data_IF_366985286599
#
_entry.id   IF_366985286599
#
_cell.length_a   1.000
_cell.length_b   1.000
_cell.length_c   1.000
_cell.angle_alpha   90.00
_cell.angle_beta   90.00
_cell.angle_gamma   90.00
#
_symmetry.space_group_name_H-M   'P 1'
#
loop_
_entity.id
_entity.type
_entity.pdbx_description
1 polymer ?
#
# COMPACT_ATOMS: atom_id res chain seq x y z
N UNK A 1 -23.18 17.91 26.14
CA UNK A 1 -22.01 17.88 25.21
C UNK A 1 -22.25 16.47 24.64
N UNK A 2 -22.67 16.69 23.73
CA UNK A 2 -22.52 15.26 23.44
C UNK A 2 -21.37 14.52 22.58
N UNK A 3 -21.08 13.09 23.48
CA UNK A 3 -19.96 12.48 22.84
C UNK A 3 -20.20 12.41 21.19
N UNK A 4 -18.97 12.60 20.53
CA UNK A 4 -18.93 12.05 18.72
C UNK A 4 -18.91 10.54 19.34
N UNK A 5 -19.69 9.96 18.17
CA UNK A 5 -19.79 8.53 18.46
C UNK A 5 -18.90 7.66 18.19
N UNK A 6 -18.91 6.25 18.11
CA UNK A 6 -17.43 5.40 17.68
C UNK A 6 -17.29 5.64 16.06
N UNK A 7 -18.12 5.74 15.40
CA UNK A 7 -18.15 5.46 13.92
C UNK A 7 -17.79 6.45 13.52
N UNK A 8 -17.89 8.09 14.23
CA UNK A 8 -17.71 9.31 14.03
C UNK A 8 -16.50 9.24 13.86
N UNK A 9 -15.55 9.05 15.42
CA UNK A 9 -14.35 9.19 15.13
C UNK A 9 -13.51 8.20 14.55
N UNK A 10 -13.84 7.08 13.81
CA UNK A 10 -13.22 6.28 13.24
C UNK A 10 -13.13 6.61 11.38
N UNK A 11 -14.12 7.62 11.23
CA UNK A 11 -14.61 8.14 10.15
C UNK A 11 -13.40 9.81 10.03
N UNK A 12 -13.34 10.13 11.01
CA UNK A 12 -12.31 11.10 11.06
C UNK A 12 -10.85 11.05 10.88
N UNK A 13 -10.45 9.95 11.96
CA UNK A 13 -9.10 9.21 11.64
C UNK A 13 -8.74 8.68 10.58
N UNK A 14 -9.41 7.75 9.76
CA UNK A 14 -9.43 7.80 8.33
C UNK A 14 -8.87 8.66 7.25
N UNK A 15 -10.25 9.61 7.60
CA UNK A 15 -9.75 11.28 7.30
C UNK A 15 -8.53 11.82 7.24
N UNK A 16 -7.88 11.94 8.36
CA UNK A 16 -6.83 12.02 8.37
C UNK A 16 -5.49 11.41 8.09
N UNK A 17 -5.38 10.22 8.15
CA UNK A 17 -4.86 9.00 7.47
C UNK A 17 -4.61 9.60 5.83
N UNK A 18 -5.62 9.28 5.74
CA UNK A 18 -6.11 9.81 3.31
C UNK A 18 -5.45 11.22 3.54
N UNK A 19 -5.61 12.27 3.72
CA UNK A 19 -4.72 13.54 3.59
C UNK A 19 -3.66 13.46 3.99
N UNK A 20 -3.15 12.56 4.62
CA UNK A 20 -1.28 12.46 5.48
C UNK A 20 -0.84 11.67 4.25
N UNK A 21 -1.54 10.32 3.16
CA UNK A 21 -1.29 9.66 2.42
C UNK A 21 -1.15 10.54 1.32
N UNK A 22 -2.10 11.89 1.06
CA UNK A 22 -1.49 12.88 -0.07
C UNK A 22 -0.35 13.76 0.24
N UNK A 23 0.13 13.85 1.30
CA UNK A 23 1.51 14.38 1.79
C UNK A 23 1.00 15.27 2.07
N UNK A 24 -0.11 16.13 2.74
CA UNK A 24 -0.48 17.01 3.68
C UNK A 24 0.69 16.86 4.89
N UNK A 25 0.91 17.72 5.67
CA UNK A 25 1.59 18.57 6.67
C UNK A 25 0.51 18.56 7.47
N UNK A 26 0.71 17.75 9.00
CA UNK A 26 0.43 17.59 10.10
C UNK A 26 -0.61 18.85 10.27
N UNK A 27 -0.38 20.38 10.24
CA UNK A 27 -0.69 21.65 10.26
C UNK A 27 -2.00 21.62 9.39
N UNK A 28 -1.51 21.31 8.07
CA UNK A 28 -2.94 21.63 7.14
C UNK A 28 -3.59 20.41 7.04
N UNK A 29 -3.24 20.04 7.54
CA UNK A 29 -4.56 18.54 8.14
C UNK A 29 -5.54 19.15 9.36
N UNK A 30 -4.76 19.34 10.17
CA UNK A 30 -5.25 20.16 11.14
C UNK A 30 -6.30 21.33 11.11
N UNK A 31 -5.57 22.34 10.36
CA UNK A 31 -6.97 23.16 9.44
C UNK A 31 -8.08 22.66 9.16
N UNK A 32 -7.85 21.47 8.12
CA UNK A 32 -8.78 21.58 6.86
C UNK A 32 -9.66 20.31 8.15
N UNK A 33 -9.34 19.82 8.78
CA UNK A 33 -10.61 18.71 10.09
C UNK A 33 -10.54 19.98 11.30
N UNK A 34 -10.68 21.05 11.79
CA UNK A 34 -11.00 22.34 12.54
C UNK A 34 -10.26 21.63 13.64
N UNK A 35 -9.10 20.69 14.09
CA UNK A 35 -8.77 20.26 15.25
C UNK A 35 -7.26 21.02 15.69
N UNK A 36 -6.31 20.72 16.69
CA UNK A 36 -5.21 20.72 16.91
C UNK A 36 -4.29 19.68 15.85
N UNK A 37 -3.03 19.79 16.05
CA UNK A 37 -1.84 18.78 15.36
C UNK A 37 -2.12 17.81 16.57
N UNK A 38 -2.13 18.08 17.58
CA UNK A 38 -1.58 17.01 18.44
C UNK A 38 -2.72 15.84 18.26
N UNK A 39 -4.34 16.83 18.28
CA UNK A 39 -5.23 15.35 18.14
C UNK A 39 -5.05 15.21 16.05
N UNK A 40 -4.61 15.65 15.58
CA UNK A 40 -4.78 14.95 14.12
C UNK A 40 -3.27 13.52 14.61
N UNK A 41 -2.11 13.92 15.39
CA UNK A 41 -0.85 12.97 15.15
C UNK A 41 -1.83 11.72 16.24
N UNK A 42 -2.42 11.83 17.32
CA UNK A 42 -3.23 11.23 18.35
C UNK A 42 -4.19 10.17 17.11
N UNK A 43 -4.87 10.81 16.37
CA UNK A 43 -5.48 10.04 15.38
C UNK A 43 -5.33 9.08 13.95
N UNK A 44 -3.89 9.74 13.34
CA UNK A 44 -3.00 8.97 13.23
C UNK A 44 -2.68 8.29 13.32
N UNK A 45 -2.26 8.21 14.91
CA UNK A 45 -2.10 6.85 15.35
C UNK A 45 -2.74 5.93 15.80
N UNK A 46 -3.92 6.08 15.78
CA UNK A 46 -5.12 5.45 16.09
C UNK A 46 -5.28 4.83 14.95
N UNK A 47 -5.52 5.40 13.41
CA UNK A 47 -5.36 5.04 12.28
C UNK A 47 -4.47 3.79 11.82
N UNK A 48 -3.25 3.93 12.30
CA UNK A 48 -2.21 3.26 12.35
C UNK A 48 -2.65 1.81 13.06
N UNK A 49 -2.97 2.09 14.16
CA UNK A 49 -3.10 0.89 15.41
C UNK A 49 -4.30 0.37 14.83
N UNK A 50 -5.30 0.61 14.21
CA UNK A 50 -6.28 -0.04 13.63
C UNK A 50 -6.21 -1.15 12.37
N UNK A 51 -5.16 0.25 11.27
CA UNK A 51 -4.53 -0.54 10.19
C UNK A 51 -3.41 -1.77 10.70
N UNK A 52 -2.97 -1.68 11.93
CA UNK A 52 -1.97 -2.90 12.29
C UNK A 52 -3.11 -3.78 12.45
N UNK A 53 -4.23 -3.90 12.65
CA UNK A 53 -5.63 -4.90 12.82
C UNK A 53 -5.83 -5.46 11.28
N UNK A 54 -5.10 -4.70 10.46
CA UNK A 54 -5.66 -4.79 8.81
C UNK A 54 -5.66 -6.51 9.02
N UNK A 55 -6.83 -6.98 8.56
CA UNK A 55 -6.73 -9.04 7.86
C UNK A 55 -5.74 -8.51 6.59
N UNK A 56 -5.01 -9.86 5.99
CA UNK A 56 -4.16 -9.94 5.04
C UNK A 56 -4.88 -9.51 4.04
N UNK A 57 -6.33 -10.12 3.54
CA UNK A 57 -7.23 -9.66 2.52
C UNK A 57 -7.55 -8.10 2.45
N UNK A 58 -7.33 -7.15 4.07
CA UNK A 58 -7.41 -4.97 3.64
C UNK A 58 -6.72 -5.30 3.21
N UNK A 59 -5.30 -5.46 3.53
CA UNK A 59 -3.81 -5.00 2.84
C UNK A 59 -3.63 -5.21 1.32
N UNK A 60 -4.20 -6.53 0.87
CA UNK A 60 -4.13 -6.97 -0.13
C UNK A 60 -4.97 -6.21 -1.20
N UNK A 61 -6.37 -6.10 -0.57
CA UNK A 61 -7.22 -5.21 -1.54
C UNK A 61 -6.72 -3.12 -1.65
N UNK A 62 -6.04 -3.04 -0.37
CA UNK A 62 -5.45 -1.72 -0.44
C UNK A 62 -4.44 -1.39 -1.57
N UNK A 63 -3.13 -2.61 -1.61
CA UNK A 63 -1.67 -2.73 -2.37
C UNK A 63 -2.36 -3.03 -3.86
N UNK A 64 -3.94 -3.77 -4.26
CA UNK A 64 -4.56 -3.99 -5.45
C UNK A 64 -5.26 -2.52 -6.04
N UNK A 65 -5.99 -1.77 -5.12
CA UNK A 65 -6.54 -0.50 -5.53
C UNK A 65 -5.13 0.64 -6.12
N UNK A 66 -4.33 0.56 -5.32
CA UNK A 66 -2.57 1.20 -5.21
C UNK A 66 -2.35 0.71 -7.18
N UNK A 67 -2.16 -0.44 -7.35
CA UNK A 67 -1.28 -0.67 -8.79
C UNK A 67 -2.62 -0.52 -9.22
N UNK A 68 -3.93 -0.84 -9.53
CA UNK A 68 -5.05 -0.43 -10.50
C UNK A 68 -5.06 1.22 -10.53
N UNK A 69 -4.41 2.23 -9.80
CA UNK A 69 -4.60 3.36 -9.92
C UNK A 69 -3.39 3.67 -10.62
N UNK A 70 -2.14 3.38 -9.96
CA UNK A 70 -0.92 3.61 -11.78
C UNK A 70 -1.02 2.78 -12.36
N UNK A 71 -1.86 1.69 -12.70
CA UNK A 71 -2.20 1.02 -14.09
C UNK A 71 -2.95 2.06 -14.86
N UNK A 72 -4.02 3.07 -14.32
CA UNK A 72 -5.63 3.68 -14.90
C UNK A 72 -4.26 5.00 -15.85
N UNK A 73 -3.11 5.75 -14.99
CA UNK A 73 -2.68 6.94 -14.88
C UNK A 73 -1.66 6.24 -16.14
N UNK A 74 -0.85 5.21 -16.31
CA UNK A 74 0.15 4.59 -17.25
C UNK A 74 -0.67 4.66 -18.64
N UNK A 75 -2.03 3.67 -18.71
CA UNK A 75 -2.66 3.56 -19.97
C UNK A 75 -3.18 5.39 -20.41
N UNK A 76 -3.66 6.14 -19.51
CA UNK A 76 -3.97 7.63 -19.93
C UNK A 76 -2.67 8.27 -20.34
N UNK A 77 -1.45 7.86 -19.84
CA UNK A 77 -0.28 8.64 -20.55
C UNK A 77 0.12 7.97 -22.08
N UNK A 78 -0.19 6.40 -21.99
CA UNK A 78 -0.06 5.82 -23.13
C UNK A 78 -0.83 6.21 -24.77
N UNK A 79 -2.40 6.24 -24.04
CA UNK A 79 -3.07 7.22 -24.65
C UNK A 79 -2.60 8.65 -25.54
N UNK A 80 -2.13 9.05 -25.09
CA UNK A 80 -1.57 10.57 -25.55
C UNK A 80 -0.88 10.08 -27.05
N UNK A 81 -0.60 10.78 -27.98
CA UNK A 81 -0.09 10.38 -28.90
C UNK A 81 1.28 11.19 -29.10
N UNK A 82 1.05 12.22 -28.72
CA UNK A 82 2.86 12.73 -28.38
C UNK A 82 4.05 12.19 -27.64
N UNK A 83 3.82 11.12 -27.62
CA UNK A 83 4.58 10.34 -26.48
C UNK A 83 5.68 9.94 -27.43
N UNK A 84 6.90 9.89 -27.19
CA UNK A 84 8.35 10.18 -27.64
C UNK A 84 8.63 7.68 -27.59
N UNK A 85 8.82 7.58 -28.46
CA UNK A 85 8.82 5.99 -28.25
C UNK A 85 9.74 5.58 -27.11
N UNK A 86 10.74 6.14 -26.64
CA UNK A 86 11.77 6.13 -25.22
C UNK A 86 10.46 6.25 -24.18
N UNK A 87 9.57 7.44 -23.98
CA UNK A 87 8.65 7.44 -23.25
C UNK A 87 7.71 6.18 -22.97
N UNK A 88 7.66 6.32 -23.88
CA UNK A 88 6.23 5.32 -23.97
C UNK A 88 6.90 3.59 -23.62
N UNK A 89 8.44 3.77 -24.19
CA UNK A 89 8.74 2.45 -23.32
C UNK A 89 8.82 2.70 -22.02
N UNK A 90 9.22 3.50 -21.52
CA UNK A 90 9.21 3.88 -19.66
C UNK A 90 7.90 3.25 -19.54
N UNK A 91 6.83 3.53 -19.77
CA UNK A 91 5.78 3.24 -19.40
C UNK A 91 4.66 1.88 -19.83
N UNK A 92 5.30 1.56 -20.79
CA UNK A 92 5.12 -0.07 -20.76
C UNK A 92 5.75 -0.73 -19.45
N UNK A 93 7.44 -0.45 -19.25
CA UNK A 93 7.73 -0.84 -18.04
C UNK A 93 7.38 -0.84 -16.81
N UNK A 94 6.65 0.12 -16.23
CA UNK A 94 5.75 0.46 -15.36
C UNK A 94 4.15 -0.30 -15.28
N UNK A 95 3.81 -0.62 -16.80
CA UNK A 95 2.66 -1.41 -16.88
C UNK A 95 2.85 -3.07 -16.33
N UNK A 96 4.21 -3.36 -17.30
CA UNK A 96 4.74 -4.81 -17.22
C UNK A 96 4.99 -5.02 -15.38
N UNK A 97 5.55 -3.84 -15.07
CA UNK A 97 6.23 -4.11 -13.76
C UNK A 97 4.59 -4.02 -12.82
N UNK A 98 4.07 -3.32 -12.45
CA UNK A 98 2.57 -3.48 -11.94
C UNK A 98 1.74 -4.71 -11.84
N UNK A 99 1.94 -5.14 -13.19
CA UNK A 99 1.26 -6.89 -13.45
C UNK A 99 2.12 -7.89 -12.79
N UNK A 100 3.25 -7.93 -12.92
CA UNK A 100 4.45 -8.87 -11.86
C UNK A 100 3.60 -8.52 -10.74
N UNK A 101 4.17 -7.29 -10.22
CA UNK A 101 3.48 -7.11 -8.74
C UNK A 101 1.65 -7.74 -8.01
N UNK A 102 1.16 -7.57 -9.50
CA UNK A 102 -0.45 -7.79 -9.24
C UNK A 102 -0.27 -9.41 -9.32
N UNK A 103 0.72 -10.12 -10.01
CA UNK A 103 0.24 -11.76 -10.18
C UNK A 103 0.88 -12.50 -9.18
N UNK A 104 2.16 -11.67 -8.47
CA UNK A 104 2.60 -11.81 -6.99
C UNK A 104 1.59 -11.98 -5.97
N UNK A 105 1.13 -10.95 -5.98
CA UNK A 105 -0.03 -10.31 -4.57
C UNK A 105 -0.97 -11.29 -4.24
N UNK A 106 -1.49 -12.03 -5.98
CA UNK A 106 -2.58 -12.57 -5.70
C UNK A 106 -2.09 -14.53 -5.92
N UNK A 107 -0.67 -14.73 -5.80
CA UNK A 107 0.09 -16.16 -5.33
C UNK A 107 0.04 -16.68 -6.81
N UNK A 108 -0.82 -16.03 -8.01
CA UNK A 108 -0.58 -16.77 -9.26
C UNK A 108 1.12 -16.91 -9.97
N UNK A 109 1.68 -16.30 -9.29
CA UNK A 109 3.36 -16.68 -8.97
C UNK A 109 4.14 -16.93 -8.00
N UNK A 110 3.92 -17.85 -7.78
CA UNK A 110 4.89 -18.85 -6.68
C UNK A 110 6.11 -18.73 -6.73
N UNK A 111 7.33 -18.05 -6.52
CA UNK A 111 9.00 -18.66 -6.20
C UNK A 111 9.21 -19.77 -6.68
N UNK A 112 10.12 -19.32 -7.61
CA UNK A 112 10.88 -20.84 -8.23
C UNK A 112 11.15 -21.87 -7.22
N UNK A 113 11.71 -21.10 -6.08
CA UNK A 113 11.71 -22.13 -4.81
C UNK A 113 11.40 -21.52 -3.15
N UNK A 114 10.70 -22.50 -2.81
CA UNK A 114 9.61 -21.84 -1.08
C UNK A 114 10.53 -22.97 -0.66
N UNK A 115 11.23 -23.27 0.21
CA UNK A 115 11.86 -24.50 1.07
C UNK A 115 10.97 -24.17 2.42
N UNK A 116 9.88 -25.07 2.80
CA UNK A 116 9.10 -24.52 3.99
C UNK A 116 9.86 -25.74 4.92
N UNK A 117 10.60 -25.62 5.88
CA UNK A 117 11.17 -26.70 7.04
C UNK A 117 9.65 -26.68 7.89
N UNK A 118 9.31 -27.76 8.13
CA UNK A 118 8.23 -27.74 9.32
C UNK A 118 8.52 -28.58 10.36
N UNK A 119 9.21 -28.16 10.91
CA UNK A 119 9.96 -27.89 12.78
C UNK A 119 8.20 -28.54 13.17
N UNK A 120 7.94 -29.80 13.28
CA UNK A 120 6.71 -29.73 14.37
C UNK A 120 7.01 -29.29 15.73
N UNK A 121 6.67 -28.25 16.18
CA UNK A 121 6.07 -26.59 17.23
C UNK A 121 5.52 -26.30 17.13
N UNK A 122 4.79 -25.96 15.70
CA UNK A 122 4.24 -24.72 15.69
C UNK A 122 3.98 -23.59 15.82
N UNK A 123 5.21 -23.16 15.32
CA UNK A 123 5.08 -21.56 14.71
C UNK A 123 6.04 -21.68 13.74
N UNK A 124 5.38 -20.99 12.62
CA UNK A 124 6.44 -20.96 11.06
C UNK A 124 7.24 -19.69 11.39
N UNK A 125 8.91 -19.92 11.35
CA UNK A 125 9.72 -18.88 11.46
C UNK A 125 9.89 -18.90 9.68
N UNK A 126 9.81 -17.95 9.06
CA UNK A 126 10.04 -17.17 7.97
C UNK A 126 11.32 -16.64 7.41
N UNK A 127 12.22 -17.02 7.32
CA UNK A 127 13.39 -16.20 7.01
C UNK A 127 13.75 -16.07 5.60
N UNK A 128 14.63 -15.00 5.52
CA UNK A 128 14.75 -14.62 3.78
C UNK A 128 15.89 -14.87 3.79
N UNK A 129 16.58 -15.84 3.46
CA UNK A 129 18.11 -15.90 2.40
C UNK A 129 18.63 -15.45 1.31
N UNK A 130 19.36 -14.51 1.26
CA UNK A 130 19.98 -14.01 0.31
C UNK A 130 20.71 -14.88 -0.32
N UNK A 131 20.47 -15.34 -2.03
CA UNK A 131 21.09 -16.35 -2.68
C UNK A 131 22.70 -16.29 -2.99
N UNK A 132 23.09 -16.80 -2.66
CA UNK A 132 24.33 -17.64 -2.90
C UNK A 132 24.81 -18.03 -4.34
N UNK A 133 24.75 -17.08 -5.33
CA UNK A 133 25.22 -17.27 -6.84
C UNK A 133 26.61 -17.82 -6.87
N UNK A 134 26.97 -18.82 -6.75
CA UNK A 134 28.31 -19.27 -7.17
C UNK A 134 28.40 -19.69 -8.39
N UNK A 135 29.59 -19.29 -9.43
CA UNK A 135 29.81 -20.16 -10.89
C UNK A 135 29.98 -19.17 -11.38
N UNK A 136 30.95 -18.73 -12.66
CA UNK A 136 32.20 -19.07 -12.27
C UNK A 136 33.22 -18.26 -12.37
#
# INVERSE_FOLDING_TARGET
MAGKTRLQRAAEELRALEMRRKGLRLEDIAKELGVDERTVSRRLAAAFHRMGSETFDQIRRRVEDQIDGVLREAHRLLANPDLSVNERTRVLGIVLQCERDRAALLGVRVPAHVVATVEFGNELEVSRGADRAGRQ
#
